data_IF_091123837433
#
_entry.id   IF_091123837433
#
_cell.length_a   1.000
_cell.length_b   1.000
_cell.length_c   1.000
_cell.angle_alpha   90.00
_cell.angle_beta   90.00
_cell.angle_gamma   90.00
#
_symmetry.space_group_name_H-M   'P 1'
#
loop_
_entity.id
_entity.type
_entity.pdbx_description
1 polymer ?
#
# COMPACT_ATOMS: atom_id res chain seq x y z
N UNK A 1 -24.38 -7.59 -25.95
CA UNK A 1 -23.11 -6.67 -25.47
C UNK A 1 -23.16 -5.51 -24.45
N UNK A 2 -23.00 -5.17 -23.52
CA UNK A 2 -22.81 -4.19 -22.78
C UNK A 2 -22.52 -2.85 -23.62
N UNK A 3 -23.38 -1.99 -23.73
CA UNK A 3 -23.37 -0.59 -23.87
C UNK A 3 -22.91 0.24 -23.02
N UNK A 4 -22.43 1.65 -23.28
CA UNK A 4 -22.04 2.16 -23.00
C UNK A 4 -23.28 3.31 -22.23
N UNK A 5 -23.55 4.05 -21.38
CA UNK A 5 -24.80 5.28 -21.32
C UNK A 5 -23.73 6.34 -20.39
N UNK A 6 -24.69 6.98 -21.12
CA UNK A 6 -24.03 8.41 -20.93
C UNK A 6 -25.21 9.41 -20.49
N UNK A 7 -26.60 8.76 -20.20
CA UNK A 7 -28.03 9.53 -19.68
C UNK A 7 -27.85 9.83 -18.88
N UNK A 8 -27.31 9.32 -17.39
CA UNK A 8 -27.05 9.56 -15.99
C UNK A 8 -25.92 10.73 -15.70
N UNK A 9 -24.42 10.04 -16.35
CA UNK A 9 -23.05 10.48 -16.35
C UNK A 9 -22.10 10.28 -17.54
N UNK A 10 -21.32 11.04 -17.57
CA UNK A 10 -20.57 10.85 -18.48
C UNK A 10 -19.29 10.30 -18.01
N UNK A 11 -18.79 8.89 -18.83
CA UNK A 11 -17.46 8.21 -18.09
C UNK A 11 -16.52 9.53 -17.46
N UNK A 12 -16.44 10.51 -18.15
CA UNK A 12 -15.73 11.11 -17.86
C UNK A 12 -15.27 11.50 -16.32
N UNK A 13 -16.83 12.43 -15.78
CA UNK A 13 -17.13 12.52 -14.33
C UNK A 13 -17.14 11.51 -13.38
N UNK A 14 -17.45 10.51 -13.75
CA UNK A 14 -17.21 9.33 -13.06
C UNK A 14 -15.80 8.88 -12.72
N UNK A 15 -14.62 9.09 -13.95
CA UNK A 15 -13.27 8.89 -13.72
C UNK A 15 -12.75 9.92 -13.07
N UNK A 16 -13.38 11.19 -13.07
CA UNK A 16 -12.99 12.22 -12.61
C UNK A 16 -12.96 12.12 -10.76
N UNK A 17 -14.28 11.71 -9.67
CA UNK A 17 -14.69 11.01 -9.18
C UNK A 17 -13.59 10.09 -8.90
N UNK A 18 -13.03 8.93 -9.47
CA UNK A 18 -12.42 8.25 -9.27
C UNK A 18 -10.93 8.64 -8.84
N UNK A 19 -10.24 9.48 -9.44
CA UNK A 19 -9.14 9.77 -9.30
C UNK A 19 -9.18 10.87 -8.40
N UNK A 20 -10.19 11.61 -8.28
CA UNK A 20 -9.73 12.23 -6.60
C UNK A 20 -10.01 11.42 -5.76
N UNK A 21 -10.83 10.10 -5.14
CA UNK A 21 -10.48 9.71 -4.46
C UNK A 21 -9.02 8.35 -4.86
N UNK A 22 -8.87 8.32 -5.60
CA UNK A 22 -7.25 8.19 -5.60
C UNK A 22 -6.54 8.70 -4.57
N UNK A 23 -6.31 10.11 -5.49
CA UNK A 23 -5.29 11.12 -4.80
C UNK A 23 -5.90 11.36 -3.63
N UNK A 24 -6.82 11.53 -2.75
CA UNK A 24 -7.08 12.12 -1.64
C UNK A 24 -6.87 10.79 -0.76
N UNK A 25 -7.59 11.05 0.50
CA UNK A 25 -6.64 10.07 1.53
C UNK A 25 -8.09 8.87 0.97
N UNK A 26 -8.23 7.73 0.55
CA UNK A 26 -9.11 6.75 -0.04
C UNK A 26 -9.15 6.19 1.81
N UNK A 27 -10.26 6.15 1.70
CA UNK A 27 -11.39 6.23 2.75
C UNK A 27 -12.59 4.97 2.75
N UNK A 28 -12.68 4.03 3.32
CA UNK A 28 -14.03 3.73 3.53
C UNK A 28 -14.69 3.56 4.71
N UNK A 29 -15.93 4.30 5.12
CA UNK A 29 -16.55 4.39 6.56
C UNK A 29 -15.36 5.37 7.46
N UNK A 30 -14.93 4.68 8.52
CA UNK A 30 -13.39 5.21 8.82
C UNK A 30 -12.33 4.70 8.67
N UNK A 31 -12.21 3.99 7.69
CA UNK A 31 -10.86 3.48 7.45
C UNK A 31 -10.16 3.49 6.38
N UNK A 32 -8.56 3.78 6.78
CA UNK A 32 -7.91 5.38 5.68
C UNK A 32 -6.67 4.02 4.98
N UNK A 33 -6.97 3.61 4.14
CA UNK A 33 -5.92 2.97 3.27
C UNK A 33 -5.08 4.17 2.41
N UNK A 34 -3.85 3.87 3.17
CA UNK A 34 -2.39 4.84 3.32
C UNK A 34 -1.39 4.44 3.05
N UNK A 35 -0.80 2.79 3.40
CA UNK A 35 0.14 2.22 2.76
C UNK A 35 0.75 2.72 1.58
N UNK A 36 -0.03 2.58 0.50
CA UNK A 36 0.51 2.50 -0.70
C UNK A 36 0.90 4.37 -0.73
N UNK A 37 -0.35 5.51 -0.20
CA UNK A 37 0.55 6.30 0.22
C UNK A 37 1.78 7.02 0.81
N UNK A 38 1.49 6.26 1.67
CA UNK A 38 3.05 6.85 2.74
C UNK A 38 3.89 5.99 2.53
N UNK A 39 4.12 4.37 1.55
CA UNK A 39 5.33 4.13 1.52
C UNK A 39 6.06 3.67 0.16
N UNK A 40 5.01 3.24 -0.51
CA UNK A 40 5.25 3.29 -2.12
C UNK A 40 3.89 4.07 -3.00
N UNK A 41 4.54 5.78 -2.66
CA UNK A 41 4.07 6.26 -2.92
C UNK A 41 3.20 6.10 -4.67
N UNK A 42 2.29 6.45 -5.50
CA UNK A 42 1.25 6.23 -6.18
C UNK A 42 2.82 7.03 -7.73
N UNK A 43 3.22 6.37 -8.73
CA UNK A 43 3.81 6.77 -9.95
C UNK A 43 2.81 6.57 -10.77
N UNK A 44 2.83 7.23 -11.90
CA UNK A 44 2.29 7.27 -13.43
C UNK A 44 3.23 7.08 -14.46
N UNK A 45 3.18 5.80 -14.89
CA UNK A 45 3.76 5.56 -16.55
C UNK A 45 2.49 5.91 -17.45
N UNK A 46 2.88 5.73 -19.04
CA UNK A 46 2.11 6.09 -19.94
C UNK A 46 2.08 4.58 -20.23
N UNK A 47 3.44 4.00 -20.16
CA UNK A 47 3.56 2.52 -21.12
C UNK A 47 2.59 1.26 -20.44
N UNK A 48 2.44 0.49 -20.78
CA UNK A 48 2.16 -1.07 -20.03
C UNK A 48 2.95 -2.24 -19.69
N UNK A 49 4.74 -1.21 -19.34
CA UNK A 49 5.46 -1.78 -18.57
C UNK A 49 6.08 -0.73 -17.75
N UNK A 50 6.78 -0.79 -16.52
CA UNK A 50 7.74 -0.10 -15.63
C UNK A 50 9.40 -0.50 -15.85
N UNK A 51 9.54 0.57 -16.15
CA UNK A 51 11.12 0.87 -15.47
C UNK A 51 11.55 1.71 -14.67
N UNK A 52 11.76 1.18 -13.59
CA UNK A 52 12.61 1.35 -12.37
C UNK A 52 13.92 1.43 -12.36
N UNK A 53 14.64 2.53 -11.51
CA UNK A 53 16.31 2.28 -11.27
C UNK A 53 16.45 2.00 -10.05
N UNK A 54 17.33 0.51 -9.51
CA UNK A 54 17.35 -0.08 -8.54
C UNK A 54 18.66 0.12 -8.24
N UNK A 55 18.67 -0.38 -7.23
CA UNK A 55 20.00 0.12 -6.50
C UNK A 55 21.32 1.18 -5.87
N UNK A 56 20.45 2.49 -6.14
CA UNK A 56 21.47 3.41 -5.66
C UNK A 56 21.24 3.31 -4.10
N UNK A 57 21.92 3.49 -3.57
CA UNK A 57 22.72 3.70 -2.28
C UNK A 57 22.20 4.81 -1.85
N UNK A 58 22.96 6.10 -2.85
CA UNK A 58 23.07 7.22 -2.59
C UNK A 58 24.05 7.85 -1.47
N UNK A 59 25.28 7.01 -1.01
CA UNK A 59 26.06 6.82 -0.14
C UNK A 59 27.44 7.14 -1.31
N UNK A 60 28.23 8.57 -1.38
CA UNK A 60 29.37 8.35 -2.13
C UNK A 60 30.27 8.23 -1.91
N UNK A 61 31.29 7.36 -2.72
CA UNK A 61 32.59 6.60 -2.78
C UNK A 61 33.62 7.93 -2.22
N UNK A 62 34.38 7.48 -1.03
CA UNK A 62 35.54 8.37 -0.54
C UNK A 62 36.24 8.86 -1.62
N UNK A 63 36.45 9.91 -1.97
CA UNK A 63 38.08 10.48 -2.26
C UNK A 63 39.71 9.54 -2.35
N UNK A 64 40.36 9.84 -2.95
CA UNK A 64 41.80 9.40 -2.63
C UNK A 64 42.66 10.55 -2.31
N UNK A 65 43.34 10.83 -1.78
CA UNK A 65 44.67 11.43 -1.71
C UNK A 65 45.50 11.54 -2.61
N UNK A 66 46.20 12.36 -3.45
CA UNK A 66 47.28 12.26 -4.36
C UNK A 66 48.06 12.99 -4.12
N UNK A 67 49.84 12.46 -4.56
CA UNK A 67 50.79 13.28 -4.61
C UNK A 67 50.81 14.58 -5.56
N UNK A 68 51.59 15.83 -5.17
CA UNK A 68 51.21 16.44 -5.84
C UNK A 68 51.69 16.20 -7.45
N UNK A 69 51.23 16.96 -8.45
CA UNK A 69 51.58 16.97 -9.66
C UNK A 69 51.26 15.47 -10.17
N UNK A 70 50.35 14.62 -9.95
CA UNK A 70 49.66 13.41 -10.12
C UNK A 70 47.92 13.52 -10.51
N UNK A 71 47.52 13.31 -11.87
CA UNK A 71 46.07 13.00 -11.75
C UNK A 71 45.25 12.98 -10.69
N UNK A 72 44.11 13.00 -10.57
CA UNK A 72 42.86 13.20 -9.58
C UNK A 72 42.55 11.35 -10.12
N UNK A 73 42.43 10.64 -9.23
CA UNK A 73 41.70 9.03 -9.40
C UNK A 73 40.90 9.54 -10.21
N UNK A 74 40.05 8.67 -10.82
CA UNK A 74 39.37 8.01 -11.60
C UNK A 74 38.21 7.21 -10.44
N UNK A 75 37.09 7.74 -9.98
CA UNK A 75 36.10 7.24 -9.54
C UNK A 75 34.96 7.32 -10.67
N UNK A 76 34.67 5.85 -10.16
CA UNK A 76 33.82 4.77 -10.68
C UNK A 76 32.04 5.94 -9.98
N UNK A 77 31.42 5.71 -11.07
CA UNK A 77 29.66 6.43 -10.84
C UNK A 77 28.90 4.73 -10.31
N UNK A 78 28.31 4.72 -9.29
CA UNK A 78 27.66 3.72 -8.56
C UNK A 78 26.77 3.49 -9.96
N UNK A 79 26.62 2.15 -10.59
CA UNK A 79 26.22 1.55 -11.71
C UNK A 79 24.06 1.73 -10.93
N UNK A 80 23.49 1.39 -11.73
CA UNK A 80 21.98 1.38 -10.92
C UNK A 80 21.31 0.25 -12.42
N UNK A 81 20.92 -0.90 -11.33
CA UNK A 81 20.13 -1.74 -11.94
C UNK A 81 18.70 -1.42 -12.72
N UNK A 82 18.31 -1.54 -13.91
CA UNK A 82 16.92 -1.39 -14.33
C UNK A 82 16.59 -2.23 -14.42
N UNK A 83 15.32 -2.12 -13.18
CA UNK A 83 13.89 -3.28 -13.22
C UNK A 83 13.25 -2.74 -14.42
N UNK A 84 12.70 -3.85 -15.47
CA UNK A 84 11.60 -3.40 -16.33
C UNK A 84 10.51 -4.56 -15.67
N UNK A 85 9.52 -4.79 -16.03
CA UNK A 85 8.20 -5.73 -15.82
C UNK A 85 7.08 -5.21 -16.59
N UNK A 86 6.19 -6.16 -16.37
CA UNK A 86 4.25 -5.36 -16.66
C UNK A 86 3.70 -4.89 -16.00
N UNK A 87 3.50 -4.05 -16.01
CA UNK A 87 1.86 -4.15 -15.13
C UNK A 87 0.41 -4.45 -15.32
N UNK A 88 -0.22 -5.67 -14.29
CA UNK A 88 -1.17 -5.62 -14.26
C UNK A 88 -2.73 -5.25 -14.48
N UNK A 89 -3.44 -5.83 -15.24
CA UNK A 89 -5.13 -5.29 -15.21
C UNK A 89 -5.61 -5.68 -14.38
N UNK A 90 -6.36 -4.84 -13.05
CA UNK A 90 -7.33 -4.78 -12.02
C UNK A 90 -8.06 -3.98 -12.43
N UNK A 91 -9.17 -4.52 -11.72
CA UNK A 91 -10.64 -3.71 -11.43
C UNK A 91 -11.94 -4.56 -10.99
N UNK A 92 -12.97 -3.60 -10.89
CA UNK A 92 -14.12 -4.33 -10.06
C UNK A 92 -15.44 -3.85 -10.70
N UNK A 93 -16.34 -4.49 -10.59
CA UNK A 93 -17.57 -4.09 -11.61
C UNK A 93 -18.54 -4.58 -10.05
N UNK A 94 -19.83 -3.73 -9.99
CA UNK A 94 -20.66 -3.98 -9.46
C UNK A 94 -22.24 -3.88 -10.55
N UNK A 95 -22.79 -4.93 -10.52
CA UNK A 95 -24.01 -5.11 -10.62
C UNK A 95 -25.24 -4.23 -10.23
N UNK A 96 -25.81 -3.18 -10.83
CA UNK A 96 -27.30 -2.95 -10.61
C UNK A 96 -28.82 -3.58 -11.47
N UNK A 97 -29.05 -4.20 -10.25
CA UNK A 97 -30.12 -5.84 -11.04
C UNK A 97 -31.64 -4.46 -11.30
N UNK A 98 -32.58 -5.17 -12.39
CA UNK A 98 -33.52 -4.60 -13.14
C UNK A 98 -34.39 -4.43 -10.99
N UNK A 99 -34.02 -4.99 -10.23
CA UNK A 99 -35.00 -4.77 -9.13
C UNK A 99 -34.31 -3.76 -8.51
N UNK A 100 -33.03 -3.17 -8.38
CA UNK A 100 -32.51 -2.12 -7.63
C UNK A 100 -33.27 -0.79 -8.83
N UNK A 101 -33.02 -0.97 -9.98
CA UNK A 101 -33.80 0.24 -10.56
C UNK A 101 -35.35 0.57 -10.73
N UNK A 102 -36.32 -0.88 -10.38
CA UNK A 102 -37.31 -0.62 -10.45
C UNK A 102 -37.66 -0.11 -8.97
N UNK A 103 -37.09 -0.27 -8.06
CA UNK A 103 -37.29 0.15 -6.15
C UNK A 103 -37.04 1.43 -6.63
N UNK A 104 -35.56 1.92 -7.12
CA UNK A 104 -35.12 3.45 -7.24
C UNK A 104 -36.34 4.24 -7.87
N UNK A 105 -37.08 3.97 -9.67
CA UNK A 105 -37.71 4.38 -10.13
C UNK A 105 -38.73 5.49 -9.48
N UNK A 106 -39.13 4.61 -8.22
CA UNK A 106 -40.48 5.58 -6.96
C UNK A 106 -39.61 6.84 -6.52
N UNK A 107 -38.37 6.37 -6.21
CA UNK A 107 -38.15 8.29 -5.80
C UNK A 107 -37.47 8.92 -7.15
N UNK A 108 -37.34 8.39 -8.29
CA UNK A 108 -36.85 9.56 -9.02
C UNK A 108 -35.88 9.31 -9.85
N UNK A 109 -35.27 9.92 -10.74
CA UNK A 109 -33.63 9.63 -11.29
C UNK A 109 -32.48 10.11 -10.45
N UNK A 110 -32.59 11.17 -9.91
CA UNK A 110 -31.59 11.62 -9.12
C UNK A 110 -31.59 10.44 -7.74
N UNK A 111 -32.31 9.58 -7.59
CA UNK A 111 -31.52 8.01 -6.36
C UNK A 111 -31.08 7.59 -7.14
N UNK A 112 -31.34 6.74 -8.60
CA UNK A 112 -30.70 6.38 -9.87
C UNK A 112 -29.84 7.25 -9.83
N UNK A 113 -29.11 8.12 -10.20
CA UNK A 113 -27.78 8.76 -10.47
C UNK A 113 -27.11 8.66 -8.84
N UNK A 114 -27.65 8.67 -7.88
CA UNK A 114 -26.81 8.54 -6.49
C UNK A 114 -26.49 7.38 -5.92
N UNK A 115 -27.08 6.02 -6.71
CA UNK A 115 -26.32 5.08 -6.68
C UNK A 115 -25.47 4.84 -7.78
N UNK A 116 -26.07 5.15 -9.00
CA UNK A 116 -24.46 5.20 -9.67
C UNK A 116 -23.11 5.54 -9.22
N UNK A 117 -23.37 6.80 -8.76
CA UNK A 117 -22.17 7.15 -8.14
C UNK A 117 -21.97 6.09 -6.73
N UNK A 118 -22.35 5.98 -6.23
CA UNK A 118 -22.00 5.04 -5.24
C UNK A 118 -21.65 4.07 -5.60
N UNK A 119 -21.59 3.43 -6.61
CA UNK A 119 -21.59 2.18 -7.24
C UNK A 119 -19.83 2.24 -7.73
N UNK A 120 -20.02 3.30 -8.00
CA UNK A 120 -18.45 3.97 -8.94
C UNK A 120 -17.45 4.20 -7.44
N UNK A 121 -18.04 4.88 -6.71
CA UNK A 121 -17.31 4.79 -5.35
C UNK A 121 -16.71 3.14 -5.31
N UNK A 122 -17.42 2.76 -4.37
CA UNK A 122 -17.43 1.20 -3.98
C UNK A 122 -16.60 0.46 -4.82
N UNK A 123 -16.56 0.77 -6.76
CA UNK A 123 -15.67 0.27 -7.29
C UNK A 123 -14.17 0.35 -7.27
N UNK A 124 -14.17 1.52 -7.16
CA UNK A 124 -13.02 2.74 -6.77
C UNK A 124 -12.46 2.14 -6.05
N UNK A 125 -12.70 2.34 -4.71
CA UNK A 125 -12.01 1.71 -3.12
C UNK A 125 -12.27 -0.09 -3.30
N UNK A 126 -12.58 -0.67 -4.14
CA UNK A 126 -12.42 -2.15 -4.03
C UNK A 126 -11.01 -2.23 -4.89
N UNK A 127 -10.68 -1.39 -6.09
CA UNK A 127 -9.91 -1.48 -6.76
C UNK A 127 -8.39 -0.74 -6.33
N UNK A 128 -8.63 0.16 -5.04
CA UNK A 128 -7.66 0.76 -4.60
C UNK A 128 -7.01 -0.45 -3.20
N UNK A 129 -8.20 -0.89 -2.42
CA UNK A 129 -8.10 -1.69 -1.59
C UNK A 129 -6.92 -3.22 -2.15
N UNK A 130 -7.42 -3.38 -3.26
CA UNK A 130 -6.93 -4.07 -3.91
C UNK A 130 -5.26 -4.07 -4.40
N UNK A 131 -4.95 -2.95 -4.58
CA UNK A 131 -3.50 -2.36 -4.58
C UNK A 131 -3.10 -2.08 -3.30
N UNK A 132 -3.93 -1.71 -2.00
CA UNK A 132 -3.02 -1.36 -0.81
C UNK A 132 -2.69 -2.67 -0.31
N UNK A 133 -3.64 -4.16 -0.70
CA UNK A 133 -3.17 -5.47 -0.28
C UNK A 133 -1.51 -6.03 -0.85
N UNK A 134 -1.48 -5.41 -2.08
CA UNK A 134 -0.41 -6.24 -2.67
C UNK A 134 0.67 -5.09 -2.37
N UNK A 135 0.73 -3.95 -2.00
CA UNK A 135 1.80 -3.00 -1.62
C UNK A 135 1.78 -3.65 -0.03
N UNK A 136 0.97 -3.94 0.66
CA UNK A 136 1.14 -4.95 2.22
C UNK A 136 1.99 -5.92 1.99
N UNK A 137 1.21 -6.78 1.06
CA UNK A 137 2.36 -7.75 0.92
C UNK A 137 3.73 -7.73 0.26
N UNK A 138 4.01 -6.41 -0.64
CA UNK A 138 5.05 -6.34 -1.04
C UNK A 138 5.86 -5.95 0.21
N UNK A 139 5.50 -4.99 0.86
CA UNK A 139 6.80 -4.65 2.08
C UNK A 139 6.47 -5.89 2.85
N UNK A 140 6.01 -6.63 3.17
CA UNK A 140 5.74 -7.47 4.24
C UNK A 140 7.00 -8.88 3.76
N UNK A 141 7.00 -9.47 2.81
CA UNK A 141 7.52 -10.11 1.63
C UNK A 141 9.27 -10.51 1.09
N UNK A 142 8.90 -8.70 0.54
CA UNK A 142 10.00 -8.33 -0.35
C UNK A 142 9.85 -8.61 -1.78
N UNK A 143 8.72 -9.24 -1.99
CA UNK A 143 8.14 -9.84 -3.25
C UNK A 143 6.51 -9.32 -3.75
N UNK A 144 6.43 -9.06 -5.00
CA UNK A 144 4.91 -8.56 -5.37
C UNK A 144 4.88 -9.99 -5.96
N UNK A 145 3.93 -10.76 -5.54
CA UNK A 145 2.96 -11.77 -6.17
C UNK A 145 1.39 -11.33 -6.06
N UNK A 146 0.99 -11.16 -7.23
CA UNK A 146 -0.25 -11.01 -7.90
C UNK A 146 -0.94 -12.28 -9.24
N UNK A 147 -2.11 -13.19 -8.02
CA UNK A 147 -2.33 -13.96 -8.61
C UNK A 147 -3.91 -13.31 -9.14
N UNK A 148 -4.64 -13.64 -10.81
CA UNK A 148 -5.43 -13.66 -11.41
C UNK A 148 -6.45 -14.61 -10.80
N UNK A 149 -7.81 -14.15 -11.40
CA UNK A 149 -9.08 -14.92 -10.91
C UNK A 149 -9.04 -17.14 -11.74
N UNK A 150 -8.15 -16.76 -12.98
CA UNK A 150 -7.94 -18.09 -13.21
C UNK A 150 -6.49 -18.37 -12.81
N UNK A 151 -6.15 -18.02 -11.33
CA UNK A 151 -4.84 -18.88 -10.68
C UNK A 151 -3.27 -18.61 -11.70
N UNK A 152 -3.13 -18.02 -12.71
CA UNK A 152 -2.24 -17.56 -13.43
C UNK A 152 -1.45 -16.36 -12.13
N UNK A 153 -0.03 -17.06 -11.54
CA UNK A 153 0.73 -16.03 -10.94
C UNK A 153 1.91 -15.24 -11.32
N UNK A 154 1.81 -13.71 -11.05
CA UNK A 154 3.21 -13.12 -11.78
C UNK A 154 3.57 -13.04 -10.32
N UNK A 155 5.11 -12.95 -10.23
CA UNK A 155 5.99 -13.08 -8.99
C UNK A 155 6.72 -12.20 -9.59
N UNK A 156 7.19 -11.14 -8.55
CA UNK A 156 8.58 -10.09 -9.17
C UNK A 156 9.24 -10.45 -7.53
N UNK A 157 10.53 -10.77 -7.39
CA UNK A 157 10.86 -11.21 -6.29
C UNK A 157 12.07 -9.56 -6.21
N UNK A 158 12.16 -8.63 -5.31
CA UNK A 158 12.68 -7.87 -5.44
C UNK A 158 14.23 -7.44 -4.27
N UNK A 159 14.71 -8.95 -4.38
CA UNK A 159 15.99 -9.58 -3.36
C UNK A 159 16.33 -8.45 -2.50
N UNK A 160 15.06 -8.53 -1.83
CA UNK A 160 15.44 -8.24 -0.40
C UNK A 160 16.34 -8.63 0.56
N UNK A 161 17.62 -8.38 1.21
CA UNK A 161 18.49 -8.99 1.84
C UNK A 161 17.92 -10.17 3.06
N UNK A 162 18.41 -11.29 2.80
CA UNK A 162 17.65 -12.30 4.20
C UNK A 162 17.38 -11.84 5.72
N UNK A 163 18.51 -11.14 5.49
CA UNK A 163 18.72 -10.37 6.72
C UNK A 163 17.64 -9.38 7.43
N UNK A 164 16.98 -9.02 6.57
CA UNK A 164 15.94 -7.67 6.81
C UNK A 164 14.24 -8.79 6.80
N UNK A 165 14.46 -9.67 6.79
CA UNK A 165 12.96 -10.88 6.93
C UNK A 165 13.38 -11.51 8.45
N UNK A 166 13.04 -11.23 9.13
CA UNK A 166 13.18 -11.85 10.84
C UNK A 166 12.31 -12.27 11.59
N UNK A 167 12.47 -13.30 12.66
CA UNK A 167 11.64 -13.30 13.34
C UNK A 167 11.73 -13.48 14.78
N UNK A 168 10.98 -12.85 15.70
CA UNK A 168 11.62 -12.49 17.31
C UNK A 168 11.92 -14.12 17.43
N UNK A 169 12.87 -14.48 18.64
CA UNK A 169 13.41 -15.67 19.49
C UNK A 169 12.48 -16.15 19.76
N UNK A 170 12.07 -15.43 21.02
CA UNK A 170 10.73 -15.24 21.79
C UNK A 170 9.64 -14.94 21.54
N UNK A 171 8.41 -15.12 21.15
CA UNK A 171 7.22 -14.19 20.29
C UNK A 171 6.70 -13.50 21.49
N UNK A 172 6.39 -12.61 21.22
CA UNK A 172 5.81 -11.28 21.73
C UNK A 172 4.44 -11.70 22.56
N UNK A 173 3.97 -12.84 22.32
CA UNK A 173 2.93 -13.45 23.22
C UNK A 173 3.26 -13.97 24.45
N UNK A 174 4.09 -14.48 24.44
CA UNK A 174 5.62 -14.94 25.15
C UNK A 174 5.67 -14.28 26.78
N UNK A 175 4.90 -14.23 27.87
CA UNK A 175 5.39 -13.17 29.24
C UNK A 175 7.33 -12.64 29.05
N UNK A 176 7.97 -14.43 28.63
CA UNK A 176 9.55 -13.59 28.55
C UNK A 176 9.95 -13.15 28.21
N UNK A 177 9.24 -12.62 26.89
CA UNK A 177 9.94 -12.20 25.78
C UNK A 177 10.57 -10.75 26.24
N UNK A 178 11.26 -10.52 24.77
CA UNK A 178 11.68 -8.70 25.45
C UNK A 178 11.98 -8.35 23.85
N UNK A 179 10.87 -7.25 23.41
CA UNK A 179 10.49 -6.49 22.34
C UNK A 179 11.68 -5.34 22.02
N UNK A 180 12.19 -5.14 23.37
CA UNK A 180 12.77 -3.64 23.76
C UNK A 180 14.16 -4.11 22.83
N UNK A 181 14.46 -5.57 22.79
CA UNK A 181 15.82 -5.76 22.98
C UNK A 181 16.05 -6.43 21.37
N UNK A 182 14.72 -7.29 21.23
CA UNK A 182 14.53 -7.40 19.37
C UNK A 182 14.56 -6.47 18.77
N UNK A 183 13.71 -5.41 19.15
CA UNK A 183 13.84 -3.82 18.19
C UNK A 183 15.13 -3.10 18.02
N UNK A 184 15.94 -3.59 19.36
CA UNK A 184 17.68 -2.93 19.03
C UNK A 184 18.29 -3.49 18.23
N UNK A 185 18.19 -5.08 18.40
CA UNK A 185 18.96 -6.23 17.47
C UNK A 185 18.66 -5.63 16.00
N UNK A 186 17.24 -5.30 15.38
CA UNK A 186 16.76 -5.42 14.27
C UNK A 186 16.91 -3.59 13.80
N UNK A 187 16.78 -2.81 14.48
CA UNK A 187 17.50 -1.74 14.23
C UNK A 187 19.25 -1.31 13.49
N UNK A 188 19.55 -2.14 14.15
CA UNK A 188 21.03 -2.11 14.02
C UNK A 188 20.78 -3.03 12.80
N UNK A 189 20.38 -3.91 12.27
CA UNK A 189 20.53 -4.99 11.47
C UNK A 189 20.07 -3.96 9.74
N UNK A 190 18.93 -4.06 10.10
CA UNK A 190 18.52 -2.60 8.88
C UNK A 190 18.99 -1.51 8.72
N UNK A 191 19.87 -0.28 9.90
CA UNK A 191 20.47 0.55 9.72
C UNK A 191 20.20 1.56 9.03
N UNK A 192 18.72 1.77 8.61
CA UNK A 192 17.92 2.61 8.22
C UNK A 192 17.47 3.41 9.27
N UNK A 193 16.96 5.23 8.49
CA UNK A 193 16.16 6.25 8.95
C UNK A 193 14.64 5.44 8.41
N UNK A 194 13.83 5.81 9.74
CA UNK A 194 12.35 5.64 9.02
C UNK A 194 11.28 5.74 10.61
N UNK A 195 10.31 4.49 10.10
CA UNK A 195 9.34 4.42 11.08
C UNK A 195 8.63 2.96 10.91
N UNK A 196 8.36 2.86 12.21
CA UNK A 196 7.86 1.00 12.21
C UNK A 196 6.09 1.35 12.28
N UNK A 197 5.55 0.16 11.34
CA UNK A 197 4.52 -0.18 11.45
C UNK A 197 3.96 -1.12 11.50
N UNK A 198 2.61 -1.24 12.53
CA UNK A 198 2.48 -2.50 13.15
C UNK A 198 0.59 -2.47 13.42
N UNK A 199 0.10 -3.46 13.41
CA UNK A 199 -0.97 -3.37 13.52
C UNK A 199 -1.62 -2.87 15.01
N UNK A 200 -2.52 -2.45 15.66
CA UNK A 200 -3.24 -1.97 17.04
C UNK A 200 -2.88 -3.37 17.54
N UNK A 201 -3.19 -4.97 17.28
CA UNK A 201 -2.80 -6.36 17.64
C UNK A 201 -1.55 -6.34 18.61
N UNK A 202 -0.34 -6.09 17.57
CA UNK A 202 0.51 -6.44 17.66
C UNK A 202 1.49 -5.14 18.55
N UNK A 203 1.01 -4.27 18.32
CA UNK A 203 0.80 -2.56 19.51
C UNK A 203 0.53 -3.44 20.84
N UNK A 204 -0.47 -3.66 21.06
CA UNK A 204 -1.06 -4.45 22.13
C UNK A 204 -0.22 -5.04 22.82
N UNK A 205 0.39 -6.13 21.84
CA UNK A 205 1.39 -6.99 22.48
C UNK A 205 2.77 -6.51 23.42
N UNK A 206 3.14 -5.40 22.68
CA UNK A 206 4.76 -4.67 22.62
C UNK A 206 3.86 -3.90 23.76
N UNK A 207 2.92 -3.15 24.09
CA UNK A 207 2.92 -2.39 24.97
C UNK A 207 2.49 -2.78 26.79
N UNK A 208 1.80 -4.40 26.71
CA UNK A 208 1.68 -5.60 27.73
C UNK A 208 3.01 -6.24 28.32
N UNK A 209 4.22 -6.01 27.39
CA UNK A 209 5.24 -6.74 27.63
C UNK A 209 6.57 -6.36 28.89
N UNK A 210 6.51 -7.52 29.52
CA UNK A 210 7.17 -7.35 30.89
C UNK A 210 7.90 -6.10 30.82
N UNK A 211 8.92 -5.81 29.72
CA UNK A 211 9.79 -4.72 29.43
C UNK A 211 9.46 -3.46 29.79
N UNK A 212 8.34 -2.96 28.76
CA UNK A 212 7.58 -1.71 28.90
C UNK A 212 7.10 -1.35 29.87
N UNK A 213 6.08 -2.68 30.79
CA UNK A 213 5.65 -2.35 31.99
C UNK A 213 6.99 -2.41 33.25
N UNK A 214 7.88 -2.63 33.40
CA UNK A 214 8.65 -2.53 34.28
C UNK A 214 9.51 -1.01 34.08
N UNK A 215 9.56 -0.39 32.77
CA UNK A 215 9.63 0.95 32.79
C UNK A 215 8.69 1.93 33.45
N UNK A 216 7.72 1.83 32.94
CA UNK A 216 6.70 2.62 33.48
C UNK A 216 6.52 2.53 34.98
N UNK A 217 6.73 1.37 35.38
CA UNK A 217 6.58 1.44 37.00
C UNK A 217 7.97 2.39 37.85
N UNK A 218 9.08 2.65 37.17
CA UNK A 218 9.93 3.20 37.93
C UNK A 218 9.43 4.56 38.28
N UNK A 219 8.48 5.30 38.20
CA UNK A 219 7.59 6.11 38.44
C UNK A 219 6.11 6.10 38.66
N UNK A 220 5.94 4.75 39.39
CA UNK A 220 4.76 4.58 39.98
C UNK A 220 4.75 3.34 40.67
N UNK A 221 3.79 3.97 41.77
CA UNK A 221 3.64 2.81 42.71
C UNK A 221 3.29 1.93 42.19
N UNK A 222 3.13 0.05 41.73
CA UNK A 222 3.09 -0.49 41.72
C UNK A 222 3.30 -0.49 39.71
N UNK A 223 2.99 -1.86 39.15
CA UNK A 223 3.47 -2.13 37.85
C UNK A 223 1.90 -1.88 36.90
N UNK A 224 1.50 -1.21 36.00
CA UNK A 224 0.70 -1.31 35.19
C UNK A 224 0.58 -2.42 34.45
N UNK A 225 -0.60 -2.84 34.30
CA UNK A 225 -1.49 -3.63 33.15
C UNK A 225 -0.79 -3.64 31.84
N UNK A 226 -0.74 -1.98 31.39
CA UNK A 226 -0.69 -1.77 29.94
C UNK A 226 0.08 -0.42 29.77
N UNK A 227 0.53 0.02 29.31
CA UNK A 227 1.13 1.43 28.75
C UNK A 227 0.46 2.01 27.88
N UNK A 228 0.12 3.11 27.88
CA UNK A 228 0.13 4.26 27.02
C UNK A 228 0.66 4.32 25.10
N UNK A 229 0.27 4.10 24.07
CA UNK A 229 1.16 4.28 23.14
C UNK A 229 1.96 5.71 23.29
N UNK A 230 1.65 7.15 23.88
CA UNK A 230 2.66 7.86 24.01
C UNK A 230 4.06 7.69 24.44
N UNK A 231 3.87 6.91 25.82
CA UNK A 231 4.86 6.53 26.60
C UNK A 231 5.63 5.35 25.62
N UNK A 232 5.33 4.41 25.13
CA UNK A 232 5.91 3.71 24.13
C UNK A 232 6.64 4.65 23.52
N UNK A 233 6.28 5.43 22.58
CA UNK A 233 7.30 6.15 21.63
C UNK A 233 8.40 7.10 22.42
N UNK A 234 8.06 7.59 23.64
CA UNK A 234 8.89 8.33 24.33
C UNK A 234 9.91 7.27 24.90
N UNK A 235 9.89 5.93 25.17
CA UNK A 235 10.71 4.93 25.21
C UNK A 235 11.80 4.59 24.63
N UNK A 236 10.88 4.44 23.07
CA UNK A 236 11.41 3.97 21.75
C UNK A 236 12.42 5.54 21.25
N UNK A 237 12.49 6.55 21.27
CA UNK A 237 12.61 7.89 20.99
C UNK A 237 14.06 7.73 22.10
N UNK A 238 13.92 7.83 23.67
CA UNK A 238 15.12 7.86 24.46
C UNK A 238 16.01 6.67 24.20
N UNK A 239 15.28 5.66 23.02
CA UNK A 239 16.59 4.68 22.94
C UNK A 239 16.95 4.79 21.24
N UNK A 240 16.88 5.41 20.84
CA UNK A 240 17.16 6.02 19.16
C UNK A 240 16.54 5.05 18.15
N UNK A 241 15.49 4.44 18.75
CA UNK A 241 14.59 3.79 18.19
C UNK A 241 13.62 4.49 17.32
N UNK A 242 13.02 3.79 15.86
CA UNK A 242 11.84 4.76 15.26
C UNK A 242 10.59 4.40 15.96
N UNK A 243 9.83 5.66 15.64
CA UNK A 243 8.60 5.90 15.84
C UNK A 243 7.59 4.69 15.94
N UNK A 244 6.38 4.06 16.40
CA UNK A 244 5.37 3.05 15.68
C UNK A 244 4.18 4.23 15.34
N UNK A 245 4.13 3.82 14.11
CA UNK A 245 3.21 3.93 13.40
C UNK A 245 1.73 3.33 13.32
N UNK A 246 0.34 2.97 14.26
CA UNK A 246 -0.26 1.76 13.67
C UNK A 246 -1.22 2.29 12.75
N UNK A 247 -1.42 1.14 11.90
CA UNK A 247 -1.84 0.47 11.04
C UNK A 247 -3.51 -0.65 10.59
N UNK A 248 -4.24 0.35 10.68
CA UNK A 248 -5.41 -1.39 11.50
C UNK A 248 -6.57 -1.32 10.23
N UNK A 249 -6.31 -0.84 9.32
CA UNK A 249 -7.14 -0.64 8.02
C UNK A 249 -7.70 -2.73 8.09
N UNK A 250 -8.68 -2.45 7.20
CA UNK A 250 -9.21 -4.00 6.97
C UNK A 250 -10.31 -4.03 5.94
N UNK A 251 -10.21 -5.04 5.15
CA UNK A 251 -10.85 -5.71 4.22
C UNK A 251 -11.72 -6.70 4.08
N UNK A 252 -12.91 -6.67 3.73
CA UNK A 252 -13.64 -7.74 3.18
C UNK A 252 -13.19 -8.89 2.26
N UNK A 253 -12.66 -10.07 2.97
CA UNK A 253 -12.33 -11.22 1.94
C UNK A 253 -13.82 -11.60 1.15
N UNK A 254 -13.10 -12.94 0.09
CA UNK A 254 -13.76 -13.78 -0.72
C UNK A 254 -15.07 -14.36 0.13
N UNK A 255 -14.33 -14.57 1.48
CA UNK A 255 -15.72 -15.29 2.08
C UNK A 255 -16.37 -14.78 2.69
N UNK A 256 -16.33 -13.15 2.78
CA UNK A 256 -17.41 -11.77 3.38
C UNK A 256 -16.50 -12.17 4.58
N UNK A 257 -15.46 -12.41 5.39
CA UNK A 257 -15.09 -11.83 6.56
C UNK A 257 -14.05 -11.07 6.43
N UNK A 258 -14.43 -9.64 7.52
CA UNK A 258 -13.44 -8.55 8.06
C UNK A 258 -11.74 -9.24 7.89
N UNK A 259 -10.65 -9.20 7.48
CA UNK A 259 -9.49 -9.76 7.62
C UNK A 259 -8.60 -7.87 7.42
N UNK A 260 -7.96 -7.87 8.13
CA UNK A 260 -6.68 -6.74 8.31
C UNK A 260 -5.69 -7.00 7.32
N UNK A 261 -5.24 -5.97 6.54
CA UNK A 261 -4.65 -5.85 5.87
C UNK A 261 -3.35 -5.97 6.05
N UNK A 262 -2.97 -5.28 7.50
CA UNK A 262 -1.33 -5.94 8.37
C UNK A 262 -1.73 -6.65 9.35
N UNK A 263 -1.41 -8.19 9.25
CA UNK A 263 -2.11 -8.97 10.10
C UNK A 263 -1.67 -9.08 11.32
N UNK A 264 -1.72 -9.60 12.29
CA UNK A 264 -1.50 -9.78 13.96
C UNK A 264 -0.09 -10.16 13.70
N UNK A 265 1.17 -9.68 14.66
CA UNK A 265 2.12 -10.03 14.55
C UNK A 265 2.97 -10.18 13.74
N UNK A 266 3.09 -9.02 12.71
CA UNK A 266 4.08 -8.16 12.10
C UNK A 266 4.47 -6.88 12.35
N UNK A 267 5.61 -6.93 12.10
CA UNK A 267 5.96 -5.19 12.23
C UNK A 267 7.15 -5.01 10.97
N UNK A 268 6.68 -3.90 10.70
CA UNK A 268 7.26 -3.34 9.50
C UNK A 268 8.35 -2.16 10.05
N UNK A 269 9.66 -2.32 8.88
CA UNK A 269 10.62 -0.77 8.99
C UNK A 269 10.58 -0.62 7.81
N UNK A 270 9.96 0.75 7.41
CA UNK A 270 10.07 1.71 6.57
C UNK A 270 10.29 2.94 6.58
N UNK A 271 10.92 3.59 5.52
CA UNK A 271 11.34 4.86 5.58
C UNK A 271 10.01 5.89 5.94
N UNK A 272 10.62 7.09 6.13
CA UNK A 272 9.38 8.26 7.03
C UNK A 272 8.27 8.02 5.50
N UNK A 273 7.27 8.07 6.19
CA UNK A 273 5.89 8.55 5.13
C UNK A 273 6.20 9.48 4.57
N UNK A 274 5.64 9.43 2.89
CA UNK A 274 5.66 10.21 1.91
C UNK A 274 6.75 9.72 0.82
N UNK A 275 7.85 9.83 1.74
CA UNK A 275 9.41 9.25 0.70
C UNK A 275 9.25 8.53 -0.25
N UNK A 276 9.72 8.79 -1.76
CA UNK A 276 10.27 7.26 -2.92
C UNK A 276 11.10 6.54 -2.42
N UNK A 277 11.81 6.73 -0.96
CA UNK A 277 12.93 6.05 -1.18
C UNK A 277 12.94 4.50 -1.21
N UNK A 278 11.51 4.03 -0.53
CA UNK A 278 11.53 2.18 -0.99
C UNK A 278 11.31 1.89 -2.49
N UNK A 279 10.50 2.72 -2.89
CA UNK A 279 9.72 2.21 -4.47
C UNK A 279 8.86 3.24 -4.89
N UNK A 280 7.97 2.45 -5.54
CA UNK A 280 6.50 3.28 -5.46
C UNK A 280 5.45 2.21 -6.12
N UNK A 281 4.63 2.62 -6.02
CA UNK A 281 3.12 2.09 -6.85
C UNK A 281 3.09 2.80 -8.14
N UNK A 282 2.88 2.10 -9.17
CA UNK A 282 2.98 2.17 -10.59
C UNK A 282 1.75 2.10 -11.50
N UNK A 283 1.49 3.25 -11.54
CA UNK A 283 -0.25 2.95 -12.01
C UNK A 283 0.12 3.61 -13.90
N UNK A 284 -0.28 2.58 -15.01
CA UNK A 284 -0.88 3.29 -15.91
C UNK A 284 -1.87 3.65 -16.39
N UNK A 285 -2.25 3.78 -17.74
CA UNK A 285 -3.33 3.74 -18.62
C UNK A 285 -3.79 2.81 -19.00
N UNK A 286 -4.86 1.79 -18.26
CA UNK A 286 -5.96 1.21 -18.97
C UNK A 286 -6.82 1.59 -20.54
N UNK A 287 -6.72 0.38 -21.06
CA UNK A 287 -7.27 0.78 -22.39
C UNK A 287 -8.80 1.27 -22.59
N UNK A 288 -9.46 1.27 -21.33
CA UNK A 288 -10.63 1.87 -21.69
C UNK A 288 -10.36 3.63 -21.52
N UNK A 289 -9.62 4.24 -21.29
CA UNK A 289 -8.91 5.40 -21.20
C UNK A 289 -8.58 5.70 -22.59
N UNK A 290 -8.33 5.02 -23.69
CA UNK A 290 -7.92 5.08 -25.33
C UNK A 290 -9.23 5.09 -25.99
N UNK A 291 -9.56 4.54 -25.62
CA UNK A 291 -11.22 4.49 -26.44
C UNK A 291 -12.05 5.88 -26.54
N UNK A 292 -12.41 6.66 -27.24
CA UNK A 292 -12.95 7.73 -27.80
C UNK A 292 -14.69 7.90 -27.45
N UNK A 293 -14.59 6.99 -27.35
CA UNK A 293 -16.16 6.51 -26.31
C UNK A 293 -16.33 6.84 -25.21
N UNK A 294 -15.14 6.89 -24.31
CA UNK A 294 -15.37 7.22 -23.12
C UNK A 294 -15.30 8.88 -22.80
N UNK A 295 -14.64 9.62 -23.75
CA UNK A 295 -14.49 11.18 -23.62
C UNK A 295 -14.19 11.54 -22.59
N UNK A 296 -13.07 10.96 -22.11
CA UNK A 296 -11.81 11.07 -21.40
C UNK A 296 -11.13 12.28 -21.17
N UNK A 297 -11.18 13.61 -20.82
CA UNK A 297 -10.20 14.33 -20.74
C UNK A 297 -8.96 14.52 -20.91
N UNK A 298 -8.30 13.81 -19.98
CA UNK A 298 -7.11 12.87 -20.41
C UNK A 298 -6.79 12.19 -20.39
N UNK A 299 -7.15 11.43 -21.42
CA UNK A 299 -7.22 10.07 -21.77
C UNK A 299 -5.19 9.23 -21.45
N UNK A 300 -4.58 10.10 -21.41
CA UNK A 300 -3.35 9.72 -21.38
C UNK A 300 -3.11 9.59 -20.02
N UNK A 301 -3.61 10.48 -19.23
CA UNK A 301 -3.67 10.31 -17.48
C UNK A 301 -3.36 8.76 -17.07
N UNK A 302 -2.12 8.59 -16.25
CA UNK A 302 -2.84 6.89 -15.31
C UNK A 302 -3.92 7.10 -14.50
N UNK A 303 -4.12 5.98 -14.29
CA UNK A 303 -4.77 5.39 -13.06
C UNK A 303 -6.18 5.22 -13.30
N UNK A 304 -7.50 5.10 -12.45
CA UNK A 304 -8.38 4.14 -12.53
C UNK A 304 -9.49 4.86 -13.66
N UNK A 305 -10.54 4.27 -14.41
CA UNK A 305 -11.15 4.61 -15.23
C UNK A 305 -12.62 4.00 -14.66
N UNK A 306 -13.74 5.02 -14.39
CA UNK A 306 -14.90 4.51 -14.36
C UNK A 306 -15.84 4.31 -15.44
N UNK A 307 -16.92 3.48 -15.61
CA UNK A 307 -17.82 3.96 -16.59
C UNK A 307 -18.94 3.22 -16.05
N UNK A 308 -20.64 3.83 -16.52
CA UNK A 308 -21.55 2.73 -15.72
C UNK A 308 -21.78 1.86 -17.82
N UNK A 309 -22.02 1.14 -18.05
CA UNK A 309 -22.30 0.18 -18.93
C UNK A 309 -23.59 -0.59 -18.70
N UNK A 310 -24.36 -0.68 -19.78
CA UNK A 310 -25.76 -1.43 -19.69
C UNK A 310 -26.03 -2.65 -20.80
N UNK A 311 -26.41 -3.68 -20.60
CA UNK A 311 -26.89 -4.66 -21.09
C UNK A 311 -28.84 -4.54 -21.38
N UNK A 312 -28.98 -4.87 -22.31
CA UNK A 312 -30.83 -4.85 -23.09
C UNK A 312 -31.31 -6.48 -22.49
N UNK A 313 -30.23 -7.25 -22.76
CA UNK A 313 -31.71 -8.74 -22.36
C UNK A 313 -30.44 -9.38 -20.84
N UNK A 314 -30.80 -9.70 -20.09
CA UNK A 314 -31.77 -9.23 -19.38
C UNK A 314 -31.10 -7.54 -19.05
N UNK A 315 -31.96 -6.70 -18.61
CA UNK A 315 -31.81 -5.21 -18.40
C UNK A 315 -31.27 -5.08 -17.11
N UNK A 316 -29.87 -4.67 -17.67
CA UNK A 316 -28.92 -4.88 -16.24
C UNK A 316 -28.05 -3.48 -16.44
N UNK A 317 -27.99 -2.95 -15.29
CA UNK A 317 -26.46 -1.99 -15.42
C UNK A 317 -25.38 -2.21 -14.31
N UNK A 318 -24.30 -2.24 -15.08
CA UNK A 318 -23.04 -2.22 -14.76
C UNK A 318 -22.08 -0.66 -14.29
N UNK A 319 -21.76 -0.99 -13.46
CA UNK A 319 -20.74 0.25 -12.57
C UNK A 319 -19.48 -0.69 -12.88
N UNK A 320 -18.17 -0.54 -14.21
CA UNK A 320 -17.12 -0.86 -14.26
C UNK A 320 -16.37 -0.11 -14.04
N UNK A 321 -15.40 -0.53 -13.04
CA UNK A 321 -14.29 0.63 -12.40
C UNK A 321 -12.74 -0.53 -12.83
N UNK A 322 -11.64 -0.22 -14.04
CA UNK A 322 -10.69 -0.42 -14.56
C UNK A 322 -9.12 0.02 -14.11
N UNK A 323 -8.53 -0.46 -14.22
CA UNK A 323 -6.98 0.10 -14.30
C UNK A 323 -6.14 -0.89 -14.50
N UNK A 324 -4.61 -0.31 -14.35
CA UNK A 324 -3.78 -0.72 -15.05
C UNK A 324 -2.36 -0.60 -13.48
N UNK A 325 -1.63 -1.40 -12.61
CA UNK A 325 -0.76 -1.24 -12.06
C UNK A 325 -0.20 -2.33 -11.84
N UNK A 326 1.19 -1.93 -10.73
CA UNK A 326 2.01 -2.83 -10.13
C UNK A 326 2.94 -2.08 -8.96
N UNK A 327 3.00 -2.67 -7.56
CA UNK A 327 4.03 -2.26 -6.32
C UNK A 327 5.25 -2.72 -6.86
N UNK A 328 6.39 -1.58 -6.39
CA UNK A 328 7.28 -1.46 -6.60
C UNK A 328 8.39 -0.90 -6.09
N UNK A 329 9.48 -2.67 -5.15
CA UNK A 329 10.06 -2.27 -4.06
C UNK A 329 11.33 -1.85 -4.42
N UNK A 330 12.25 -0.89 -5.15
CA UNK A 330 13.12 -0.17 -6.06
C UNK A 330 14.63 -0.38 -5.14
N UNK A 331 13.97 -0.13 -3.87
CA UNK A 331 15.61 -0.20 -2.48
C UNK A 331 15.14 -0.94 -1.36
N UNK A 332 14.92 -2.62 -1.70
CA UNK A 332 14.34 -3.49 -0.89
C UNK A 332 15.34 -3.07 0.66
N UNK A 333 16.19 -3.09 0.41
CA UNK A 333 17.30 -2.78 1.91
C UNK A 333 16.64 -1.82 2.71
N UNK A 334 15.98 -0.62 1.72
CA UNK A 334 15.62 0.42 2.73
C UNK A 334 14.40 -0.40 3.90
N UNK A 335 13.44 -1.68 3.41
CA UNK A 335 12.65 -2.06 4.18
C UNK A 335 12.84 -3.35 5.03
N UNK A 336 12.33 -3.70 6.22
CA UNK A 336 12.29 -4.90 6.61
C UNK A 336 11.50 -5.26 7.46
N UNK A 337 10.99 -6.32 7.32
CA UNK A 337 9.46 -7.19 8.30
C UNK A 337 10.28 -8.18 9.43
N UNK A 338 9.23 -7.79 10.49
CA UNK A 338 9.62 -8.87 11.32
C UNK A 338 8.38 -9.56 11.88
N UNK A 339 8.65 -11.29 11.98
CA UNK A 339 7.30 -11.48 12.70
C UNK A 339 7.66 -11.94 14.40
N UNK A 340 6.43 -11.73 15.03
CA UNK A 340 6.54 -11.23 16.77
C UNK A 340 5.85 -12.29 17.27
N UNK A 341 4.83 -12.34 16.56
CA UNK A 341 3.43 -13.27 17.10
C UNK A 341 2.68 -14.42 16.09
#
# INVERSE_FOLDING_TARGET
MATLVTDYFEPAELTDLAREIQTSAPRAADIDYRLQRDYLPLEQTYDVEYRIKAGQSGIPSSAKFRTFDKQNHLGARPGFEQITGGLLPLGERYLLTEKDRLTVRRAGEDAFRKEIAQAARDATLATIVRMELAVAQTLLTGKTTLTNEQGVTQEADWARPASHSVSAGVLWTDPTSKPLTDLRNWVEVWDQDGEMVMSKQTFALLASSEQFRALASVNLVGTPDFVTNEFVNNVLAANGLPKVTIYDAKYTNDLGQETRILPRGKVLFVPSSGTKSAGATVWGTPAEALDDKYQIEEPSRPGIVVAHLEEESPKQSWVNASAIGFPVLANPKKTMAATVA
#
